data_IF_711339582933
#
_entry.id   IF_711339582933
#
_cell.length_a   1.000
_cell.length_b   1.000
_cell.length_c   1.000
_cell.angle_alpha   90.00
_cell.angle_beta   90.00
_cell.angle_gamma   90.00
#
_symmetry.space_group_name_H-M   'P 1'
#
loop_
_entity.id
_entity.type
_entity.pdbx_description
1 polymer ?
#
# COMPACT_ATOMS: atom_id res chain seq x y z
N UNK A 1 -4.91 27.14 -1.61
CA UNK A 1 -3.62 27.89 -2.04
C UNK A 1 -2.72 28.64 -1.76
N UNK A 2 -2.03 27.86 -0.56
CA UNK A 2 -1.47 28.81 0.69
C UNK A 2 -0.16 27.78 0.87
N UNK A 3 -0.75 26.37 1.57
CA UNK A 3 -0.02 25.06 1.92
C UNK A 3 1.09 24.78 0.39
N UNK A 4 0.76 25.00 -0.56
CA UNK A 4 2.12 24.85 -1.50
C UNK A 4 3.28 25.26 -1.72
N UNK A 5 2.86 26.42 -1.15
CA UNK A 5 4.47 27.47 -1.32
C UNK A 5 5.16 26.94 -0.03
N UNK A 6 4.29 26.70 1.43
CA UNK A 6 4.96 26.69 2.53
C UNK A 6 6.04 25.25 2.47
N UNK A 7 5.01 24.32 2.02
CA UNK A 7 5.76 22.82 1.67
C UNK A 7 6.95 22.96 0.39
N UNK A 8 6.76 23.80 -0.35
CA UNK A 8 7.89 24.13 -1.11
C UNK A 8 8.88 24.83 -0.93
N UNK A 9 8.83 25.84 0.32
CA UNK A 9 10.32 26.20 0.84
C UNK A 9 10.89 25.28 1.75
N UNK A 10 10.00 24.46 2.67
CA UNK A 10 10.89 23.29 3.29
C UNK A 10 11.36 22.60 2.81
N UNK A 11 10.61 22.02 1.41
CA UNK A 11 11.49 21.17 0.31
C UNK A 11 12.91 21.65 0.01
N UNK A 12 13.06 22.84 -0.04
CA UNK A 12 14.35 23.75 -0.61
C UNK A 12 15.15 23.62 0.90
N UNK A 13 14.77 23.57 1.74
CA UNK A 13 16.10 23.70 2.55
C UNK A 13 16.04 22.52 3.74
N UNK A 14 15.89 21.56 3.27
CA UNK A 14 15.77 20.26 4.16
C UNK A 14 17.00 19.26 3.62
N UNK A 15 17.44 19.51 2.35
CA UNK A 15 18.34 18.82 1.51
C UNK A 15 18.03 17.29 1.37
N UNK A 16 16.79 17.19 1.86
CA UNK A 16 16.40 15.73 1.75
C UNK A 16 14.93 15.31 1.28
N UNK A 17 15.14 14.76 -0.12
CA UNK A 17 14.16 14.47 -0.79
C UNK A 17 12.86 14.05 0.10
N UNK A 18 11.84 14.22 0.45
CA UNK A 18 10.95 13.43 0.98
C UNK A 18 10.55 12.64 0.14
N UNK A 19 10.74 11.18 0.05
CA UNK A 19 10.25 9.97 -0.65
C UNK A 19 9.00 10.82 -1.00
N UNK A 20 8.13 10.92 -2.21
CA UNK A 20 7.03 10.94 -2.80
C UNK A 20 6.55 9.27 -2.64
N UNK A 21 5.45 8.96 -2.18
CA UNK A 21 5.13 7.95 -1.80
C UNK A 21 4.41 7.33 -3.15
N UNK A 22 4.74 5.52 -3.20
CA UNK A 22 4.44 5.60 -4.80
C UNK A 22 3.41 5.51 -5.04
N UNK A 23 2.99 5.76 -6.60
CA UNK A 23 2.00 5.66 -7.21
C UNK A 23 1.31 4.18 -7.11
N UNK A 24 0.13 4.55 -6.85
CA UNK A 24 -0.30 3.01 -7.15
C UNK A 24 -1.72 2.56 -8.06
N UNK A 25 -1.21 1.82 -9.31
CA UNK A 25 -2.48 1.36 -9.77
C UNK A 25 -3.07 0.13 -9.76
N UNK A 26 -4.88 0.18 -9.90
CA UNK A 26 -4.71 -1.34 -10.39
C UNK A 26 -5.37 -1.46 -11.87
N UNK A 27 -4.88 -2.80 -12.09
CA UNK A 27 -5.40 -3.34 -13.54
C UNK A 27 -6.29 -4.06 -13.22
N UNK A 28 -7.59 -4.38 -13.81
CA UNK A 28 -8.71 -5.48 -13.54
C UNK A 28 -8.56 -6.38 -12.40
N UNK A 29 -8.75 -5.57 -10.96
CA UNK A 29 -8.52 -6.09 -10.16
C UNK A 29 -9.22 -4.99 -8.63
N UNK A 30 -9.57 -5.32 -8.06
CA UNK A 30 -10.59 -4.94 -6.69
C UNK A 30 -9.96 -5.02 -5.81
N UNK A 31 -9.24 -4.02 -4.80
CA UNK A 31 -8.92 -3.72 -3.35
C UNK A 31 -9.89 -2.93 -2.65
N UNK A 32 -10.48 -3.81 -1.77
CA UNK A 32 -11.20 -2.78 -1.03
C UNK A 32 -11.62 -3.65 0.44
N UNK A 33 -12.15 -3.06 1.64
CA UNK A 33 -12.89 -3.80 2.54
C UNK A 33 -14.26 -3.71 1.92
N UNK A 34 -15.22 -4.93 1.76
CA UNK A 34 -16.61 -4.93 1.28
C UNK A 34 -17.56 -4.46 2.47
N UNK A 35 -18.76 -4.19 2.35
CA UNK A 35 -19.32 -4.23 3.09
C UNK A 35 -20.37 -5.37 3.40
N UNK A 36 -20.18 -6.43 2.76
CA UNK A 36 -20.18 -7.84 3.21
C UNK A 36 -19.53 -7.88 4.11
N UNK A 37 -18.16 -7.78 4.83
CA UNK A 37 -17.28 -8.25 5.51
C UNK A 37 -17.55 -7.44 6.84
N UNK A 38 -17.34 -5.98 6.64
CA UNK A 38 -17.44 -4.70 7.70
C UNK A 38 -19.17 -3.93 7.24
N UNK A 39 -20.09 -4.61 7.83
CA UNK A 39 -20.96 -3.36 7.49
C UNK A 39 -20.77 -2.51 7.72
N UNK A 40 -20.13 -1.81 8.96
CA UNK A 40 -20.66 -0.52 9.52
C UNK A 40 -19.44 0.75 8.48
N UNK A 41 -20.13 1.30 8.17
CA UNK A 41 -19.18 2.63 7.09
C UNK A 41 -18.24 3.42 7.61
N UNK A 42 -18.42 3.72 9.01
CA UNK A 42 -17.55 4.16 9.94
C UNK A 42 -16.82 3.37 9.96
N UNK A 43 -16.61 2.16 10.72
CA UNK A 43 -15.59 1.34 10.81
C UNK A 43 -14.72 0.98 9.51
N UNK A 44 -15.26 0.75 8.51
CA UNK A 44 -14.56 0.74 7.26
C UNK A 44 -13.68 2.16 7.19
N UNK A 45 -14.54 3.22 6.96
CA UNK A 45 -13.22 4.26 7.04
C UNK A 45 -12.29 4.30 8.19
N UNK A 46 -12.49 3.64 9.02
CA UNK A 46 -11.64 4.03 10.34
C UNK A 46 -10.49 2.76 9.83
N UNK A 47 -10.71 1.45 9.20
CA UNK A 47 -9.68 0.86 8.99
C UNK A 47 -9.02 1.17 7.41
N UNK A 48 -9.90 2.04 6.46
CA UNK A 48 -8.60 2.05 5.23
C UNK A 48 -8.04 3.71 6.10
N UNK A 49 -8.18 4.46 6.55
CA UNK A 49 -7.22 5.71 7.57
C UNK A 49 -6.13 4.90 7.61
N UNK A 50 -6.55 3.34 8.95
CA UNK A 50 -5.17 2.99 9.58
C UNK A 50 -4.36 2.35 8.53
N UNK A 51 -5.00 1.50 7.60
CA UNK A 51 -4.31 1.00 6.37
C UNK A 51 -3.29 1.63 5.18
N UNK A 52 -3.74 2.73 4.81
CA UNK A 52 -3.12 3.79 4.15
C UNK A 52 -1.92 4.64 5.08
N UNK A 53 -2.46 4.69 6.25
CA UNK A 53 -1.00 5.34 7.17
C UNK A 53 -0.20 4.26 7.85
N UNK A 54 -0.12 3.08 7.35
CA UNK A 54 0.81 2.29 7.83
C UNK A 54 1.83 2.15 7.50
N UNK A 55 2.96 3.04 7.85
CA UNK A 55 4.24 2.93 6.92
C UNK A 55 5.46 1.67 7.14
N UNK A 56 4.60 0.95 8.33
CA UNK A 56 5.41 -0.66 8.27
C UNK A 56 4.86 -2.23 7.79
N UNK A 57 5.88 -3.24 7.69
CA UNK A 57 5.01 -4.14 7.77
C UNK A 57 3.99 -4.67 8.65
N UNK A 58 5.01 -5.01 9.95
CA UNK A 58 4.39 -5.25 11.24
C UNK A 58 3.25 -4.27 11.93
N UNK A 59 3.19 -3.14 11.16
CA UNK A 59 2.10 -2.14 11.56
C UNK A 59 0.23 -3.13 11.31
N UNK A 60 0.91 -3.10 9.66
CA UNK A 60 -0.31 -3.41 8.71
C UNK A 60 -0.42 -4.68 8.97
N UNK A 61 0.12 -5.65 9.64
CA UNK A 61 -0.31 -7.43 10.21
C UNK A 61 -0.80 -7.36 11.41
N UNK A 62 -0.43 -5.99 12.16
CA UNK A 62 -1.51 -5.84 13.24
C UNK A 62 -2.39 -5.35 13.53
N UNK A 63 -3.25 -4.63 12.05
CA UNK A 63 -4.40 -4.50 11.78
C UNK A 63 -4.84 -5.45 10.89
N UNK A 64 -4.09 -6.42 10.07
CA UNK A 64 -5.14 -7.59 9.57
C UNK A 64 -5.32 -8.35 10.52
N UNK A 65 -4.39 -8.56 12.04
CA UNK A 65 -4.93 -9.38 12.60
C UNK A 65 -6.16 -9.04 13.75
N UNK A 66 -5.96 -7.77 13.98
CA UNK A 66 -7.71 -7.15 14.66
C UNK A 66 -8.72 -7.71 13.56
N UNK A 67 -8.44 -7.47 12.25
CA UNK A 67 -9.72 -7.28 11.31
C UNK A 67 -10.07 -8.86 11.80
N UNK A 68 -9.27 -9.84 11.57
CA UNK A 68 -9.55 -11.61 11.78
C UNK A 68 -10.04 -12.04 12.86
N UNK A 69 -9.51 -11.48 13.70
CA UNK A 69 -10.48 -11.61 15.35
C UNK A 69 -11.74 -11.04 15.06
N UNK A 70 -12.00 -10.07 14.97
CA UNK A 70 -13.00 -9.31 14.67
C UNK A 70 -14.28 -9.46 13.69
N UNK A 71 -14.12 -9.72 12.85
CA UNK A 71 -14.95 -9.86 11.58
C UNK A 71 -14.54 -11.66 11.00
N UNK A 72 -13.67 -12.46 11.23
CA UNK A 72 -13.53 -13.07 11.12
C UNK A 72 -12.28 -13.52 9.06
N UNK A 73 -12.92 -14.79 8.31
CA UNK A 73 -11.87 -14.59 7.20
C UNK A 73 -11.98 -13.81 6.27
N UNK A 74 -11.03 -12.77 5.86
CA UNK A 74 -11.15 -11.72 5.01
C UNK A 74 -11.52 -12.25 3.60
N UNK A 75 -12.59 -11.61 2.99
CA UNK A 75 -12.50 -12.04 1.29
C UNK A 75 -11.32 -11.34 0.37
N UNK A 76 -11.42 -11.95 -0.60
CA UNK A 76 -10.45 -11.81 -1.72
C UNK A 76 -10.17 -10.25 -1.49
N UNK A 77 -10.71 -9.75 -1.95
CA UNK A 77 -10.39 -7.81 -2.29
C UNK A 77 -9.93 -7.14 -0.66
N UNK A 78 -10.50 -7.40 -0.15
CA UNK A 78 -9.87 -7.04 1.27
C UNK A 78 -8.33 -7.79 1.35
N UNK A 79 -7.78 -8.89 1.37
CA UNK A 79 -6.45 -9.76 1.60
C UNK A 79 -5.55 -8.67 0.44
N UNK A 80 -6.53 -8.80 -1.13
CA UNK A 80 -5.43 -7.91 -2.22
C UNK A 80 -5.48 -6.10 -1.58
N UNK A 81 -6.38 -6.06 -0.61
CA UNK A 81 -6.32 -4.21 -0.37
C UNK A 81 -4.80 -3.86 0.71
N UNK A 82 -4.91 -5.19 1.60
CA UNK A 82 -3.36 -5.41 2.40
C UNK A 82 -2.16 -5.86 1.43
N UNK A 83 -2.26 -6.53 0.25
CA UNK A 83 -1.35 -6.96 -0.69
C UNK A 83 -0.54 -5.75 -1.08
N UNK A 84 -1.38 -5.22 -1.63
CA UNK A 84 -1.41 -3.60 -2.63
C UNK A 84 -0.58 -2.74 -1.60
N UNK A 85 -1.24 -2.56 -0.35
CA UNK A 85 -0.81 -1.41 1.05
C UNK A 85 0.87 -2.33 1.12
N UNK A 86 1.36 -3.87 1.49
CA UNK A 86 2.66 -4.03 1.51
C UNK A 86 3.31 -3.69 0.16
N UNK A 87 3.25 -3.89 -0.59
CA UNK A 87 3.67 -3.39 -1.92
C UNK A 87 4.09 -2.13 -1.99
N UNK A 88 3.33 -0.74 -1.59
CA UNK A 88 3.61 0.56 -1.30
C UNK A 88 4.86 0.66 -0.37
N UNK A 89 4.34 -0.18 0.84
CA UNK A 89 5.61 0.11 1.71
C UNK A 89 6.79 -0.24 1.65
N UNK A 90 6.98 -1.72 0.57
CA UNK A 90 8.10 -2.32 0.10
C UNK A 90 9.05 -0.99 -1.02
N UNK A 91 7.64 -0.74 -1.90
CA UNK A 91 7.98 0.22 -2.86
C UNK A 91 8.59 1.56 -2.22
N UNK A 92 7.99 2.16 -1.79
CA UNK A 92 8.97 3.37 -0.88
C UNK A 92 9.90 2.90 -0.06
N UNK A 93 10.38 1.77 0.67
CA UNK A 93 11.57 2.11 1.03
C UNK A 93 12.65 1.44 0.32
N UNK A 94 12.08 0.95 -0.83
CA UNK A 94 13.23 0.35 -2.04
C UNK A 94 13.34 1.61 -2.94
N UNK A 95 12.78 2.71 -2.91
CA UNK A 95 13.20 3.84 -3.75
C UNK A 95 12.05 3.82 -5.39
N UNK A 96 11.15 3.05 -5.14
CA UNK A 96 10.00 2.61 -6.61
C UNK A 96 9.27 3.91 -6.48
N UNK A 97 9.16 4.41 -7.78
CA UNK A 97 8.20 5.38 -8.15
C UNK A 97 6.59 4.98 -7.85
N UNK A 98 6.57 3.83 -8.44
CA UNK A 98 5.20 3.39 -8.98
C UNK A 98 5.04 1.87 -8.61
N UNK A 99 3.93 1.59 -8.51
CA UNK A 99 3.34 -0.11 -8.57
C UNK A 99 2.14 -0.62 -9.22
N UNK A 100 2.20 -1.27 -9.93
CA UNK A 100 0.80 -1.57 -10.73
C UNK A 100 0.25 -2.93 -10.65
N UNK A 101 -0.58 -3.02 -10.02
CA UNK A 101 -1.02 -4.10 -9.35
C UNK A 101 -2.03 -5.23 -10.34
N UNK A 102 -2.20 -6.23 -10.87
CA UNK A 102 -3.26 -7.07 -11.28
C UNK A 102 -3.18 -8.47 -11.15
N UNK A 103 -4.22 -9.08 -11.63
CA UNK A 103 -4.83 -10.31 -11.11
C UNK A 103 -3.98 -11.01 -11.27
N UNK A 104 -2.31 -11.66 -11.41
CA UNK A 104 -1.37 -12.45 -11.64
C UNK A 104 0.41 -11.67 -11.02
N UNK A 105 0.00 -10.42 -11.79
CA UNK A 105 1.42 -9.91 -11.65
C UNK A 105 1.71 -8.42 -10.98
N UNK A 106 2.60 -8.05 -10.04
CA UNK A 106 3.10 -7.02 -9.81
C UNK A 106 4.44 -5.90 -10.58
N UNK A 107 3.82 -5.24 -10.58
CA UNK A 107 5.45 -4.48 -11.46
C UNK A 107 5.73 -3.14 -10.63
N UNK A 108 6.81 -3.22 -10.33
CA UNK A 108 7.54 -2.12 -9.70
C UNK A 108 8.10 -1.44 -10.37
N UNK A 109 8.03 0.63 -10.99
CA UNK A 109 8.16 1.20 -11.65
C UNK A 109 9.58 1.75 -11.47
N UNK A 110 10.51 2.07 -11.30
CA UNK A 110 11.67 2.77 -10.87
C UNK A 110 12.60 3.56 -12.44
N UNK A 111 12.66 5.35 -12.43
CA UNK A 111 12.82 5.46 -13.55
C UNK A 111 12.62 4.41 -14.90
N UNK A 112 13.45 4.16 -15.24
CA UNK A 112 12.98 3.50 -16.57
C UNK A 112 12.90 1.58 -16.75
N UNK A 113 13.25 1.47 -15.13
CA UNK A 113 13.33 -0.01 -14.93
C UNK A 113 11.96 -0.34 -14.35
N UNK A 114 11.31 -1.41 -14.80
CA UNK A 114 10.12 -2.11 -14.23
C UNK A 114 10.60 -3.48 -14.20
N UNK A 115 10.28 -4.25 -12.77
CA UNK A 115 10.46 -5.46 -12.41
C UNK A 115 9.36 -5.66 -12.24
N UNK A 116 9.24 -6.86 -12.57
CA UNK A 116 7.60 -7.36 -12.53
C UNK A 116 7.68 -8.90 -11.46
N UNK A 117 6.79 -9.15 -10.71
CA UNK A 117 6.81 -10.30 -9.90
C UNK A 117 5.32 -10.87 -9.84
N UNK A 118 5.06 -12.12 -9.78
CA UNK A 118 3.36 -12.55 -9.17
C UNK A 118 3.22 -12.03 -8.13
N UNK A 119 1.87 -11.88 -8.19
CA UNK A 119 1.38 -11.36 -6.93
C UNK A 119 0.66 -12.19 -5.82
N UNK A 120 1.22 -13.40 -5.83
CA UNK A 120 1.11 -14.60 -4.97
C UNK A 120 2.48 -14.76 -4.19
N UNK A 121 3.23 -14.00 -4.40
CA UNK A 121 5.09 -13.74 -3.68
C UNK A 121 5.10 -14.04 -2.43
N UNK A 122 5.26 -14.77 -1.46
CA UNK A 122 5.88 -13.92 0.31
C UNK A 122 6.44 -12.92 0.14
N UNK A 123 5.46 -12.17 1.45
CA UNK A 123 5.98 -10.90 1.58
C UNK A 123 7.83 -10.56 1.97
N UNK A 124 8.24 -12.00 2.37
CA UNK A 124 9.92 -12.40 2.99
C UNK A 124 10.39 -12.60 1.85
N UNK A 125 9.93 -12.71 0.93
CA UNK A 125 10.72 -13.58 -0.36
C UNK A 125 11.01 -11.58 -1.24
N UNK A 126 10.02 -10.81 -1.38
CA UNK A 126 9.92 -9.39 -1.88
C UNK A 126 11.02 -8.81 -1.19
N UNK A 127 11.16 -9.11 0.41
CA UNK A 127 12.32 -7.83 0.88
C UNK A 127 13.99 -8.57 0.51
N UNK A 128 14.02 -9.51 -0.11
CA UNK A 128 15.12 -10.25 -0.58
C UNK A 128 15.16 -9.74 -2.20
N UNK A 129 14.55 -9.83 -2.51
CA UNK A 129 14.63 -10.04 -3.90
C UNK A 129 14.68 -8.33 -4.54
N UNK A 130 14.02 -7.30 -4.29
CA UNK A 130 13.55 -6.02 -4.64
C UNK A 130 14.82 -5.12 -3.46
#
# INVERSE_FOLDING_TARGET
MFFTLLEEAVRRLSGKEIPQPPEVKLRGVTALLPESYIPEAEVRIAFYRRISNAGKLDELDAIRRELRDRFGRMPREAELLFRVAEFKIIAASKGYDKVVVSNEFVEFHRDDSVKKLRIDIPVETLSQIL
#
